data_IF_060657018356
#
_entry.id   IF_060657018356
#
_cell.length_a   1.000
_cell.length_b   1.000
_cell.length_c   1.000
_cell.angle_alpha   90.00
_cell.angle_beta   90.00
_cell.angle_gamma   90.00
#
_symmetry.space_group_name_H-M   'P 1'
#
loop_
_entity.id
_entity.type
_entity.pdbx_description
1 polymer ?
#
# COMPACT_ATOMS: atom_id res chain seq x y z
N UNK A 1 -0.72 16.25 -22.35
CA UNK A 1 -2.24 16.51 -21.49
C UNK A 1 -2.09 15.96 -20.75
N UNK A 2 -2.61 16.94 -19.11
CA UNK A 2 -2.28 17.05 -17.92
C UNK A 2 -3.70 16.55 -17.23
N UNK A 3 -4.04 15.80 -17.26
CA UNK A 3 -5.22 15.60 -16.79
C UNK A 3 -4.69 15.10 -15.09
N UNK A 4 -4.40 16.32 -14.27
CA UNK A 4 -4.20 15.94 -12.36
C UNK A 4 -6.24 16.49 -12.60
N UNK A 5 -6.43 14.99 -12.26
CA UNK A 5 -7.81 14.71 -11.44
C UNK A 5 -7.12 15.70 -10.07
N UNK A 6 -7.99 16.82 -10.32
CA UNK A 6 -8.20 17.39 -8.59
C UNK A 6 -8.75 16.88 -7.47
N UNK A 7 -7.99 16.18 -7.29
CA UNK A 7 -8.06 15.08 -6.11
C UNK A 7 -7.26 16.07 -4.63
N UNK A 8 -7.85 16.64 -3.81
CA UNK A 8 -6.99 17.03 -2.47
C UNK A 8 -5.59 15.87 -2.79
N UNK A 9 -4.11 16.63 -2.60
CA UNK A 9 -3.23 16.00 -2.82
C UNK A 9 -3.11 15.03 -1.48
N UNK A 10 -3.08 13.76 -1.04
CA UNK A 10 -2.85 13.01 -0.02
C UNK A 10 -1.78 13.33 0.82
N UNK A 11 -2.47 13.49 2.36
CA UNK A 11 -1.18 13.52 3.06
C UNK A 11 0.24 12.66 2.79
N UNK A 12 1.20 12.80 3.43
CA UNK A 12 2.40 11.86 3.29
C UNK A 12 1.88 10.33 3.95
N UNK A 13 1.14 10.61 4.85
CA UNK A 13 0.67 9.24 5.46
C UNK A 13 -0.55 8.21 4.81
N UNK A 14 -1.27 9.28 4.15
CA UNK A 14 -2.11 9.42 2.90
C UNK A 14 -1.85 8.20 2.22
N UNK A 15 -0.48 9.29 1.07
CA UNK A 15 0.15 8.73 0.18
C UNK A 15 0.79 7.00 0.50
N UNK A 16 1.43 6.96 1.64
CA UNK A 16 2.64 5.66 2.06
C UNK A 16 1.19 4.86 2.12
N UNK A 17 -0.02 4.85 2.74
CA UNK A 17 -0.68 3.84 2.88
C UNK A 17 -1.28 3.14 1.16
N UNK A 18 -1.57 4.01 0.27
CA UNK A 18 -2.14 3.77 -0.82
C UNK A 18 -0.76 2.87 -1.46
N UNK A 19 0.17 3.46 -1.56
CA UNK A 19 1.18 2.95 -1.81
C UNK A 19 1.25 1.59 -1.03
N UNK A 20 1.43 1.22 -0.31
CA UNK A 20 1.21 0.49 0.83
C UNK A 20 0.30 -0.41 0.15
N UNK A 21 -0.67 -0.46 0.34
CA UNK A 21 -2.14 -1.00 0.06
C UNK A 21 -1.99 -1.86 -1.30
N UNK A 22 -1.04 -1.15 -2.71
CA UNK A 22 -0.97 -1.74 -3.66
C UNK A 22 0.34 -2.59 -3.82
N UNK A 23 1.01 -2.60 -3.00
CA UNK A 23 2.56 -3.72 -3.06
C UNK A 23 2.03 -4.93 -2.58
N UNK A 24 2.94 -6.30 -3.13
CA UNK A 24 2.50 -7.35 -2.54
C UNK A 24 3.35 -7.64 -1.39
N UNK A 25 4.30 -6.72 -1.16
CA UNK A 25 5.29 -6.88 -0.56
C UNK A 25 4.85 -6.90 1.34
N UNK A 26 5.98 -7.24 2.53
CA UNK A 26 5.52 -7.19 3.72
C UNK A 26 6.60 -5.98 4.02
N UNK A 27 5.93 -5.78 5.22
CA UNK A 27 6.20 -4.32 6.11
C UNK A 27 7.63 -4.47 6.34
N UNK A 28 8.43 -3.28 5.86
CA UNK A 28 10.02 -3.73 5.99
C UNK A 28 9.95 -3.48 7.92
N UNK A 29 10.90 -4.19 8.14
CA UNK A 29 10.88 -4.32 9.76
C UNK A 29 12.11 -3.36 10.17
N UNK A 30 11.69 -2.69 11.01
CA UNK A 30 13.10 -1.64 11.45
C UNK A 30 14.20 -2.23 11.59
N UNK A 31 14.54 -3.62 11.87
CA UNK A 31 15.78 -4.53 11.66
C UNK A 31 16.68 -4.52 10.61
N UNK A 32 15.56 -4.19 9.47
CA UNK A 32 15.74 -4.82 8.10
C UNK A 32 16.05 -2.94 7.66
N UNK A 33 15.53 -1.98 7.78
CA UNK A 33 15.84 -0.72 7.54
C UNK A 33 17.05 -0.47 8.16
N UNK A 34 17.42 -0.79 9.64
CA UNK A 34 18.67 -0.36 10.52
C UNK A 34 19.78 -1.31 9.49
N UNK A 35 19.31 -2.64 8.62
CA UNK A 35 20.44 -3.31 8.36
C UNK A 35 20.99 -2.63 6.94
N UNK A 36 20.12 -2.23 6.40
CA UNK A 36 20.60 -1.45 5.34
C UNK A 36 20.97 -0.28 4.88
N UNK A 37 20.36 0.82 5.63
CA UNK A 37 20.28 2.08 6.30
C UNK A 37 21.24 2.72 7.39
N UNK A 38 22.03 1.75 8.23
CA UNK A 38 22.14 2.46 9.46
C UNK A 38 23.96 2.31 9.37
N UNK A 39 24.29 2.49 7.86
CA UNK A 39 25.67 2.85 7.70
C UNK A 39 25.77 3.91 6.96
N UNK A 40 24.75 4.59 6.62
CA UNK A 40 24.40 6.11 6.25
C UNK A 40 23.81 7.12 7.00
N UNK A 41 22.71 6.18 7.79
CA UNK A 41 21.60 7.37 8.68
C UNK A 41 21.48 6.56 10.49
N UNK A 42 21.33 7.65 10.80
CA UNK A 42 21.73 7.44 12.71
C UNK A 42 20.20 6.31 12.98
N UNK A 43 20.26 5.43 13.93
CA UNK A 43 19.59 4.84 14.18
C UNK A 43 18.15 5.35 14.72
N UNK A 44 18.51 6.80 15.48
CA UNK A 44 16.67 7.34 15.75
C UNK A 44 16.30 7.80 14.60
N UNK A 45 16.95 8.09 13.07
CA UNK A 45 16.07 8.88 11.95
C UNK A 45 15.53 7.71 11.61
N UNK A 46 15.98 6.29 11.58
CA UNK A 46 15.81 5.23 10.97
C UNK A 46 14.41 4.63 11.72
N UNK A 47 14.37 5.11 13.35
CA UNK A 47 13.27 4.60 13.56
C UNK A 47 12.37 5.36 13.98
N UNK A 48 12.27 6.84 13.49
CA UNK A 48 11.52 8.06 13.39
C UNK A 48 10.51 7.50 12.00
N UNK A 49 11.62 7.29 10.90
CA UNK A 49 10.81 6.28 9.87
C UNK A 49 9.86 5.11 9.79
N UNK A 50 10.27 4.59 10.17
CA UNK A 50 9.81 3.13 10.89
C UNK A 50 8.40 3.83 11.92
N UNK A 51 8.42 4.44 12.57
CA UNK A 51 7.11 4.92 13.20
C UNK A 51 6.83 6.05 12.33
N UNK A 52 7.31 6.40 11.71
CA UNK A 52 5.84 6.92 10.69
C UNK A 52 5.16 5.94 9.60
N UNK A 53 6.14 5.52 8.89
CA UNK A 53 5.72 4.14 7.72
C UNK A 53 4.65 3.58 8.96
N UNK A 54 5.29 2.68 9.71
CA UNK A 54 4.12 1.61 10.46
C UNK A 54 2.78 2.28 10.71
N UNK A 55 3.20 3.45 11.24
CA UNK A 55 1.79 4.15 11.93
C UNK A 55 0.93 4.65 10.62
N UNK A 56 1.52 5.10 9.21
CA UNK A 56 0.53 5.49 8.26
C UNK A 56 0.09 4.39 7.80
N UNK A 57 0.10 2.61 8.09
CA UNK A 57 -0.27 1.61 7.81
C UNK A 57 -1.24 0.87 9.16
N UNK A 58 -1.11 1.59 10.11
CA UNK A 58 -2.00 1.08 11.03
C UNK A 58 -1.51 -0.28 11.78
N UNK A 59 -0.36 -0.83 10.77
CA UNK A 59 -0.10 -2.45 11.54
C UNK A 59 1.77 -1.95 12.33
N UNK A 60 1.89 -2.67 13.50
CA UNK A 60 2.82 -2.37 14.38
C UNK A 60 3.29 -4.00 14.52
N UNK A 61 4.05 -4.58 13.23
CA UNK A 61 4.60 -6.19 13.08
C UNK A 61 5.61 -6.06 14.43
N UNK A 62 5.59 -7.24 14.79
CA UNK A 62 6.98 -7.59 15.76
C UNK A 62 8.26 -7.87 14.74
N UNK A 63 7.77 -8.45 13.52
CA UNK A 63 8.65 -9.63 12.91
C UNK A 63 8.35 -9.22 11.37
N UNK A 64 8.51 -9.39 10.28
CA UNK A 64 8.74 -9.61 8.92
C UNK A 64 7.23 -10.86 8.68
N UNK A 65 6.37 -9.87 8.44
CA UNK A 65 5.28 -11.64 7.82
C UNK A 65 4.73 -11.10 6.59
N UNK A 66 4.10 -12.41 5.87
CA UNK A 66 3.53 -12.13 4.67
C UNK A 66 2.84 -11.40 4.90
N UNK A 67 1.62 -11.02 3.89
CA UNK A 67 0.74 -10.28 3.94
C UNK A 67 -0.56 -11.63 3.32
N UNK A 68 -1.61 -11.22 4.17
CA UNK A 68 -2.78 -11.91 3.93
C UNK A 68 -3.29 -12.74 2.35
N UNK A 69 -3.54 -13.73 2.62
CA UNK A 69 -3.97 -14.13 1.22
C UNK A 69 -5.20 -13.12 0.91
N UNK A 70 -5.84 -12.28 1.59
CA UNK A 70 -6.71 -11.64 0.74
C UNK A 70 -5.91 -10.11 0.04
N UNK A 71 -5.19 -9.78 0.87
CA UNK A 71 -4.02 -8.91 0.40
C UNK A 71 -3.61 -9.17 -0.98
N UNK A 72 -2.51 -10.15 -0.83
CA UNK A 72 -2.08 -10.94 -2.28
C UNK A 72 -2.94 -10.95 -3.19
N UNK A 73 -4.43 -11.60 -3.23
CA UNK A 73 -5.33 -11.91 -4.04
C UNK A 73 -5.68 -10.71 -4.50
N UNK A 74 -5.52 -9.93 -3.90
CA UNK A 74 -5.85 -7.84 -4.32
C UNK A 74 -4.75 -7.23 -5.01
N UNK A 75 -4.21 -7.25 -4.59
CA UNK A 75 -2.64 -7.30 -5.63
C UNK A 75 -2.64 -7.60 -6.93
N UNK A 76 -3.11 -8.93 -7.06
CA UNK A 76 -3.29 -10.21 -8.11
C UNK A 76 -4.31 -9.47 -9.11
N UNK A 77 -5.41 -9.36 -8.51
CA UNK A 77 -6.57 -9.00 -9.53
C UNK A 77 -6.14 -7.39 -10.07
N UNK A 78 -6.10 -6.58 -9.13
CA UNK A 78 -5.79 -5.06 -10.10
C UNK A 78 -3.93 -4.91 -10.57
N UNK A 79 -3.61 -6.15 -10.46
CA UNK A 79 -2.41 -6.35 -11.57
C UNK A 79 -2.63 -6.70 -12.88
N UNK A 80 -3.73 -7.85 -12.55
CA UNK A 80 -4.04 -8.64 -14.16
C UNK A 80 -5.45 -7.08 -15.05
N UNK A 81 -6.23 -6.43 -13.92
CA UNK A 81 -7.07 -5.27 -14.23
C UNK A 81 -5.98 -3.79 -15.07
N UNK A 82 -5.10 -3.77 -14.42
CA UNK A 82 -4.41 -2.89 -15.20
C UNK A 82 -3.86 -3.16 -16.31
N UNK A 83 -3.02 -4.78 -16.32
CA UNK A 83 -2.40 -4.89 -17.74
C UNK A 83 -3.23 -4.75 -18.95
N UNK A 84 -4.64 -5.41 -18.23
CA UNK A 84 -6.12 -5.01 -19.55
C UNK A 84 -6.61 -3.59 -19.82
N UNK A 85 -5.63 -2.43 -18.89
CA UNK A 85 -6.37 -1.51 -19.54
C UNK A 85 -8.27 -1.18 -18.59
N UNK A 86 -7.70 -1.98 -17.82
CA UNK A 86 -9.33 -2.16 -16.83
C UNK A 86 -9.57 -1.39 -15.39
N UNK A 87 -7.88 -1.09 -14.88
CA UNK A 87 -7.84 -0.96 -13.56
C UNK A 87 -8.80 0.83 -13.65
N UNK A 88 -9.78 1.48 -13.21
CA UNK A 88 -10.29 2.06 -13.03
C UNK A 88 -11.71 2.21 -11.81
N UNK A 89 -11.67 2.93 -10.84
CA UNK A 89 -12.79 2.43 -10.20
C UNK A 89 -14.23 2.53 -11.03
N UNK A 90 -14.51 2.65 -11.89
CA UNK A 90 -15.82 2.61 -12.99
C UNK A 90 -16.04 0.62 -13.47
N UNK A 91 -14.50 1.09 -13.92
CA UNK A 91 -14.53 -1.14 -14.12
C UNK A 91 -14.67 -2.01 -12.89
N UNK A 92 -14.22 -1.21 -11.94
CA UNK A 92 -14.32 -2.26 -10.63
C UNK A 92 -15.82 -2.50 -10.37
N UNK A 93 -16.63 -1.50 -10.21
CA UNK A 93 -17.82 -1.97 -10.22
C UNK A 93 -18.62 -2.25 -10.73
N UNK A 94 -18.24 -2.90 -12.27
CA UNK A 94 -18.78 -3.60 -13.44
C UNK A 94 -18.60 -5.19 -13.19
N UNK A 95 -17.55 -5.68 -11.72
CA UNK A 95 -17.33 -6.80 -12.06
C UNK A 95 -18.48 -7.44 -10.94
N UNK A 96 -18.45 -8.87 -11.64
CA UNK A 96 -19.42 -9.17 -10.74
C UNK A 96 -19.05 -10.46 -9.82
N UNK A 97 -18.78 -9.74 -8.16
CA UNK A 97 -18.27 -10.21 -7.75
C UNK A 97 -19.12 -9.33 -5.96
N UNK A 98 -19.21 -10.29 -4.98
CA UNK A 98 -19.88 -9.22 -3.76
C UNK A 98 -19.07 -7.65 -3.91
N UNK A 99 -19.90 -6.45 -3.11
CA UNK A 99 -19.76 -5.77 -3.07
C UNK A 99 -18.65 -5.05 -2.16
N UNK A 100 -18.70 -5.75 -0.86
CA UNK A 100 -17.89 -6.06 -0.27
C UNK A 100 -16.06 -5.92 -0.49
N UNK A 101 -16.21 -7.03 -2.08
CA UNK A 101 -14.56 -7.36 -2.70
C UNK A 101 -14.89 -6.21 -3.47
N UNK A 102 -15.98 -5.95 -4.08
CA UNK A 102 -15.24 -4.68 -5.18
C UNK A 102 -14.71 -3.19 -4.02
N UNK A 103 -15.57 -3.25 -2.91
CA UNK A 103 -15.10 -1.85 -2.06
C UNK A 103 -13.59 -2.18 -1.74
N UNK A 104 -13.58 -3.64 -1.19
CA UNK A 104 -11.44 -3.56 -1.14
C UNK A 104 -10.82 -3.70 -1.99
N UNK A 105 -11.11 -3.91 -3.26
CA UNK A 105 -10.35 -3.81 -4.48
C UNK A 105 -9.88 -2.07 -4.94
N UNK A 106 -10.77 -1.64 -4.42
CA UNK A 106 -10.24 0.33 -4.18
C UNK A 106 -9.62 0.37 -3.44
N UNK A 107 -8.74 1.27 -3.80
CA UNK A 107 -7.88 1.92 -2.74
C UNK A 107 -8.18 2.79 -1.72
N UNK A 108 -9.63 3.64 -1.83
CA UNK A 108 -10.33 4.41 -1.29
C UNK A 108 -11.06 3.73 -0.84
N UNK A 109 -11.56 4.64 0.95
CA UNK A 109 -12.43 4.36 1.56
C UNK A 109 -14.16 4.11 0.93
#
# INVERSE_FOLDING_TARGET
MKIFLQFPEPSASESVRLIWSSVPDSLISLNELNQYYGAVMDFEVIKSIFEFYSGAVEIKPSYCQPRSLMHLSKCTVRSVMEMNGQLCPKNIENIFIPRELRTYLKLQE
#
